data_IF_584429148462
#
_entry.id   IF_584429148462
#
_cell.length_a   1.000
_cell.length_b   1.000
_cell.length_c   1.000
_cell.angle_alpha   90.00
_cell.angle_beta   90.00
_cell.angle_gamma   90.00
#
_symmetry.space_group_name_H-M   'P 1'
#
loop_
_entity.id
_entity.type
_entity.pdbx_description
1 polymer ?
#
# COMPACT_ATOMS: atom_id res chain seq x y z
N UNK A 1 -11.95 -0.04 -20.04
CA UNK A 1 -11.20 -1.40 -20.30
C UNK A 1 -11.34 -1.68 -18.90
N UNK A 2 -11.61 -3.04 -18.83
CA UNK A 2 -11.72 -3.88 -17.77
C UNK A 2 -10.82 -4.02 -16.99
N UNK A 3 -9.69 -4.59 -17.32
CA UNK A 3 -8.32 -4.43 -16.61
C UNK A 3 -7.67 -2.55 -15.72
N UNK A 4 -7.55 -1.69 -16.72
CA UNK A 4 -7.63 -0.49 -15.82
C UNK A 4 -8.59 -0.11 -14.53
N UNK A 5 -9.88 -1.15 -14.64
CA UNK A 5 -10.69 -0.47 -13.65
C UNK A 5 -9.90 -1.62 -11.98
N UNK A 6 -9.52 -2.68 -12.51
CA UNK A 6 -8.86 -3.69 -11.64
C UNK A 6 -7.45 -3.39 -11.20
N UNK A 7 -7.02 -2.10 -11.77
CA UNK A 7 -6.15 -1.86 -11.49
C UNK A 7 -6.16 -0.83 -10.07
N UNK A 8 -7.13 -0.50 -10.29
CA UNK A 8 -7.50 0.15 -9.35
C UNK A 8 -8.14 -0.19 -8.24
N UNK A 9 -8.58 -1.73 -8.08
CA UNK A 9 -9.37 -2.16 -7.29
C UNK A 9 -8.58 -2.29 -5.94
N UNK A 10 -8.43 -2.31 -4.43
CA UNK A 10 -7.57 -2.81 -3.41
C UNK A 10 -8.36 -4.31 -3.42
N UNK A 11 -6.72 -4.89 -2.94
CA UNK A 11 -6.88 -6.30 -2.54
C UNK A 11 -6.41 -6.48 -1.23
N UNK A 12 -7.25 -7.55 -0.69
CA UNK A 12 -6.85 -7.74 0.57
C UNK A 12 -5.46 -8.95 0.32
N UNK A 13 -4.46 -7.75 1.11
CA UNK A 13 -3.16 -8.96 1.35
C UNK A 13 -2.60 -8.44 2.64
N UNK A 14 -1.95 -9.70 3.71
CA UNK A 14 -1.53 -8.90 4.47
C UNK A 14 0.16 -9.26 4.89
N UNK A 15 0.29 -8.08 4.74
CA UNK A 15 2.13 -7.73 4.54
C UNK A 15 2.54 -6.89 5.95
N UNK A 16 3.88 -7.48 5.81
CA UNK A 16 4.37 -6.41 6.96
C UNK A 16 4.79 -5.40 6.49
N UNK A 17 4.72 -4.15 7.14
CA UNK A 17 4.75 -2.67 6.74
C UNK A 17 5.64 -1.92 7.90
N UNK A 18 6.74 -1.34 7.80
CA UNK A 18 7.19 0.23 8.42
C UNK A 18 7.20 1.56 8.04
N UNK A 19 6.64 1.69 9.00
CA UNK A 19 6.32 3.36 8.50
C UNK A 19 6.95 4.60 8.82
N UNK A 20 7.62 5.40 8.62
CA UNK A 20 8.48 6.39 8.66
C UNK A 20 7.89 7.79 8.76
N UNK A 21 7.45 8.35 10.04
CA UNK A 21 6.65 9.75 10.11
C UNK A 21 7.72 10.51 11.04
N UNK A 22 8.23 11.33 10.47
CA UNK A 22 9.34 12.28 10.62
C UNK A 22 10.43 11.47 11.72
N UNK A 23 11.00 11.90 13.12
CA UNK A 23 11.19 11.01 14.25
C UNK A 23 10.60 9.79 14.22
N UNK A 24 9.29 9.18 14.42
CA UNK A 24 9.10 7.85 14.48
C UNK A 24 8.68 7.11 13.33
N UNK A 25 9.02 6.30 14.23
CA UNK A 25 8.91 4.80 13.44
C UNK A 25 7.77 3.86 13.98
N UNK A 26 7.33 3.36 13.08
CA UNK A 26 6.08 2.63 13.30
C UNK A 26 5.92 0.80 12.51
N UNK A 27 5.51 0.15 13.28
CA UNK A 27 5.32 -1.28 12.57
C UNK A 27 3.96 -1.84 12.20
N UNK A 28 3.75 -2.29 11.26
CA UNK A 28 2.32 -2.60 11.75
C UNK A 28 1.88 -3.66 10.20
N UNK A 29 0.65 -3.61 9.60
CA UNK A 29 0.37 -4.68 8.53
C UNK A 29 -0.53 -4.24 7.63
N UNK A 30 -0.01 -4.10 6.68
CA UNK A 30 -0.29 -3.57 4.86
C UNK A 30 -1.95 -4.73 5.13
N UNK A 31 -3.59 -4.36 4.88
CA UNK A 31 -4.61 -4.98 4.74
C UNK A 31 -5.19 -5.43 3.09
N UNK A 32 -4.81 -3.98 2.98
CA UNK A 32 -5.49 -3.89 1.20
C UNK A 32 -4.50 -2.87 0.56
N UNK A 33 -4.48 -3.18 -0.53
CA UNK A 33 -3.80 -1.93 -1.22
C UNK A 33 -4.22 -1.66 -3.07
N UNK A 34 -3.81 -0.50 -3.07
CA UNK A 34 -4.48 -0.58 -4.92
C UNK A 34 -3.25 0.39 -5.64
N UNK A 35 -3.36 0.68 -6.50
CA UNK A 35 -2.37 1.29 -7.35
C UNK A 35 -1.72 2.94 -6.40
N UNK A 36 -3.10 3.09 -6.31
CA UNK A 36 -3.10 4.97 -5.31
C UNK A 36 -2.91 4.86 -3.98
N UNK A 37 -3.39 3.34 -3.62
CA UNK A 37 -3.33 3.72 -1.84
C UNK A 37 -3.14 2.34 -0.38
N UNK A 38 -3.37 2.87 0.06
CA UNK A 38 -2.97 1.45 1.21
C UNK A 38 -3.79 1.60 2.24
N UNK A 39 -4.30 0.23 2.73
CA UNK A 39 -5.02 0.04 4.17
C UNK A 39 -3.87 -0.61 5.11
N UNK A 40 -4.01 0.21 6.15
CA UNK A 40 -2.79 -0.76 7.14
C UNK A 40 -3.29 -0.34 8.57
N UNK A 41 -2.37 -0.89 9.48
CA UNK A 41 -2.79 -0.63 10.51
C UNK A 41 -1.64 -1.02 11.30
N UNK A 42 -1.27 -0.64 12.86
CA UNK A 42 0.49 0.01 12.91
C UNK A 42 0.29 0.52 14.46
N UNK A 43 1.49 0.08 14.94
CA UNK A 43 1.62 0.28 16.44
C UNK A 43 1.89 1.66 17.08
N UNK A 44 2.03 2.74 15.90
CA UNK A 44 1.99 3.78 16.46
C UNK A 44 0.82 4.94 15.53
N UNK A 45 0.53 5.28 16.23
CA UNK A 45 -0.49 6.62 15.66
C UNK A 45 -0.07 7.30 14.85
N UNK A 46 -0.90 7.84 13.82
CA UNK A 46 -0.85 8.92 13.06
C UNK A 46 -2.37 9.80 12.65
N UNK A 47 -2.02 10.75 12.37
CA UNK A 47 -2.81 11.77 12.38
C UNK A 47 -3.23 12.27 10.57
N UNK A 48 -4.53 12.47 10.43
CA UNK A 48 -4.34 12.69 8.91
C UNK A 48 -4.30 13.98 8.82
N UNK A 49 -3.70 13.74 7.38
CA UNK A 49 -2.65 14.75 6.93
C UNK A 49 -1.33 15.25 7.16
N UNK A 50 -1.03 13.81 7.90
CA UNK A 50 0.43 13.75 7.97
C UNK A 50 0.62 12.97 6.95
N UNK A 51 2.26 12.92 6.54
CA UNK A 51 2.83 12.39 5.67
C UNK A 51 3.77 11.29 6.24
N UNK A 52 3.94 9.97 5.60
CA UNK A 52 5.05 9.45 6.01
C UNK A 52 5.64 8.37 4.52
N UNK A 53 6.84 8.38 4.84
CA UNK A 53 6.98 6.90 3.81
C UNK A 53 7.21 5.66 4.55
N UNK A 54 6.63 4.58 3.63
CA UNK A 54 6.54 3.12 3.74
C UNK A 54 7.40 2.17 3.46
N UNK A 55 7.57 1.32 3.47
CA UNK A 55 8.43 -0.08 3.73
C UNK A 55 7.66 -1.44 3.50
N UNK A 56 7.02 -1.83 2.38
CA UNK A 56 6.57 -2.76 2.83
C UNK A 56 7.21 -3.81 1.98
N UNK A 57 6.78 -5.31 2.61
CA UNK A 57 7.71 -6.53 2.93
C UNK A 57 6.37 -7.20 1.94
N UNK A 58 6.73 -7.75 0.58
CA UNK A 58 5.40 -8.44 0.00
C UNK A 58 6.11 -9.84 0.45
N UNK A 59 4.79 -10.75 0.14
CA UNK A 59 5.10 -11.98 0.68
C UNK A 59 6.60 -12.72 -0.26
N UNK A 60 6.59 -12.42 -1.35
CA UNK A 60 7.56 -13.20 -2.07
C UNK A 60 9.18 -12.76 -2.53
N UNK A 61 9.54 -12.13 -1.31
CA UNK A 61 10.75 -11.16 -0.87
C UNK A 61 10.86 -10.41 -1.58
N UNK A 62 9.59 -9.65 -2.03
CA UNK A 62 10.12 -7.82 -3.23
C UNK A 62 9.08 -7.12 -1.29
N UNK A 63 10.21 -6.01 -1.69
CA UNK A 63 10.19 -4.79 -1.02
C UNK A 63 9.51 -3.46 -1.89
N UNK A 64 8.86 -2.70 -0.98
CA UNK A 64 8.11 -1.98 -2.42
C UNK A 64 8.23 -0.53 -0.93
N UNK A 65 8.91 0.36 -1.43
CA UNK A 65 9.54 1.64 -0.87
C UNK A 65 8.46 2.50 -1.34
N UNK A 66 7.59 3.32 -0.71
CA UNK A 66 6.95 4.69 -1.18
C UNK A 66 7.42 5.56 -0.60
N UNK A 67 7.99 6.52 -1.21
CA UNK A 67 8.34 7.77 -0.32
C UNK A 67 7.99 8.19 0.43
N UNK A 68 6.42 9.13 0.05
CA UNK A 68 6.13 9.90 0.40
C UNK A 68 4.41 9.15 0.49
N UNK A 69 3.54 9.13 1.71
CA UNK A 69 2.11 9.07 1.52
C UNK A 69 1.35 9.89 2.47
N UNK A 70 0.12 10.09 2.10
CA UNK A 70 -0.78 11.24 3.09
C UNK A 70 -1.91 10.26 3.51
N UNK A 71 -1.89 10.37 5.21
CA UNK A 71 -3.03 10.21 5.37
C UNK A 71 -4.29 10.28 5.62
N UNK A 72 -5.02 9.81 5.04
CA UNK A 72 -6.13 10.36 4.64
C UNK A 72 -7.46 10.17 5.59
N UNK A 73 -7.20 8.92 6.63
CA UNK A 73 -8.13 8.78 7.54
C UNK A 73 -7.88 7.97 8.91
N UNK A 74 -8.06 7.70 9.97
CA UNK A 74 -7.52 7.17 10.74
C UNK A 74 -9.00 6.64 11.33
N UNK A 75 -8.65 5.56 11.93
CA UNK A 75 -9.73 4.41 12.81
C UNK A 75 -9.35 3.84 13.80
N UNK A 76 -9.36 4.03 14.79
CA UNK A 76 -8.11 3.29 16.08
C UNK A 76 -7.04 3.30 15.55
N UNK A 77 -6.23 2.12 15.33
CA UNK A 77 -4.99 1.77 14.86
C UNK A 77 -4.78 1.26 13.26
N UNK A 78 -5.92 1.84 12.89
CA UNK A 78 -5.96 1.04 11.19
C UNK A 78 -5.94 3.12 10.37
N UNK A 79 -5.21 2.76 9.46
CA UNK A 79 -4.83 3.94 8.56
C UNK A 79 -5.04 3.88 7.46
N UNK A 80 -5.97 4.69 6.37
CA UNK A 80 -6.24 4.73 5.07
C UNK A 80 -4.54 6.00 4.50
N UNK A 81 -4.27 5.69 3.50
CA UNK A 81 -2.82 6.21 3.15
C UNK A 81 -3.41 6.16 1.83
N UNK A 82 -2.79 7.39 0.95
CA UNK A 82 -2.82 7.51 -0.44
C UNK A 82 -1.33 7.67 -0.80
N UNK A 83 -0.68 7.27 -1.82
CA UNK A 83 0.34 7.36 -1.97
C UNK A 83 0.49 8.90 -2.90
N UNK A 84 1.36 9.89 -2.55
CA UNK A 84 2.02 10.71 -2.91
C UNK A 84 3.26 11.09 -4.43
N UNK A 85 4.05 10.19 -3.47
CA UNK A 85 5.51 10.28 -4.35
C UNK A 85 5.72 8.74 -4.25
N UNK A 86 5.96 8.31 -5.78
CA UNK A 86 6.65 6.85 -5.14
C UNK A 86 7.36 7.03 -6.96
N UNK A 87 8.66 6.14 -6.69
CA UNK A 87 9.99 6.22 -7.65
C UNK A 87 9.04 5.51 -9.03
N UNK A 88 9.28 5.88 -10.36
CA UNK A 88 8.99 5.45 -11.30
C UNK A 88 8.87 3.61 -11.25
N UNK A 89 9.98 3.42 -11.21
CA UNK A 89 10.58 2.09 -11.03
C UNK A 89 9.20 1.11 -10.10
N UNK A 90 9.80 1.56 -9.08
CA UNK A 90 8.50 1.14 -7.32
C UNK A 90 7.04 1.23 -8.20
N UNK A 91 7.03 2.30 -8.59
CA UNK A 91 5.19 2.34 -9.57
C UNK A 91 5.11 0.83 -10.28
N UNK A 92 6.12 0.74 -10.77
CA UNK A 92 5.95 -0.36 -12.12
C UNK A 92 5.72 -1.95 -11.53
N UNK A 93 6.89 -1.88 -10.57
CA UNK A 93 6.72 -3.07 -9.70
C UNK A 93 4.95 -3.16 -8.64
N UNK A 94 4.61 -2.34 -8.43
CA UNK A 94 3.37 -2.20 -7.77
C UNK A 94 2.37 -2.64 -8.63
N UNK A 95 2.49 -2.43 -10.14
CA UNK A 95 1.34 -2.54 -11.26
C UNK A 95 1.47 -3.87 -11.38
N UNK A 96 3.09 -4.79 -11.54
CA UNK A 96 3.11 -5.94 -11.82
C UNK A 96 2.68 -6.79 -10.91
N UNK A 97 2.83 -6.67 -9.48
CA UNK A 97 2.22 -7.29 -8.21
C UNK A 97 0.80 -7.08 -8.16
N UNK A 98 -0.02 -6.38 -7.89
CA UNK A 98 -1.26 -6.43 -8.82
C UNK A 98 -1.71 -6.89 -9.73
N UNK A 99 -1.09 -7.28 -10.84
CA UNK A 99 -1.28 -7.63 -12.06
C UNK A 99 -1.25 -9.36 -11.94
N UNK A 100 -0.20 -9.52 -10.89
CA UNK A 100 -0.16 -11.12 -10.23
C UNK A 100 -1.37 -11.64 -9.15
N UNK A 101 -1.34 -10.63 -9.00
CA UNK A 101 -2.75 -11.00 -7.76
C UNK A 101 -4.28 -11.01 -8.59
N UNK A 102 -4.35 -10.34 -9.70
CA UNK A 102 -5.25 -10.37 -10.57
C UNK A 102 -5.48 -11.89 -11.21
N UNK A 103 -4.47 -11.93 -11.72
CA UNK A 103 -3.87 -13.39 -12.05
C UNK A 103 -4.02 -15.02 -10.77
N UNK A 104 -3.64 -14.20 -9.53
CA UNK A 104 -3.71 -15.56 -9.06
C UNK A 104 -5.08 -15.52 -8.51
N UNK A 105 -5.80 -14.58 -8.34
CA UNK A 105 -7.35 -15.00 -7.41
C UNK A 105 -7.89 -15.89 -8.72
N UNK A 106 -7.65 -15.68 -9.73
CA UNK A 106 -8.61 -16.78 -10.99
C UNK A 106 -9.75 -15.74 -11.63
N UNK A 107 -9.74 -14.43 -11.48
CA UNK A 107 -10.73 -13.39 -11.78
C UNK A 107 -9.98 -13.59 -13.60
N UNK A 108 -11.26 -13.79 -14.63
CA UNK A 108 -11.17 -13.55 -15.51
C UNK A 108 -11.35 -12.09 -16.00
N UNK A 109 -10.99 -11.24 -16.98
CA UNK A 109 -11.04 -9.79 -17.55
C UNK A 109 -12.15 -10.10 -18.43
N UNK A 110 -12.15 -11.29 -19.35
CA UNK A 110 -12.99 -10.92 -19.84
C UNK A 110 -14.63 -10.79 -19.90
#
# INVERSE_FOLDING_TARGET
MPFMVRLYQSFPVYCSVTYHAGLFQGQGTVWKFSLSGWKLSGDVPLQVGQTCALTVNLPIDERIVVATAIVRWVRGQEFGLETLAIEKQTHSRVEHVIKRLVEESGENIE
#
